data_IF_363003653874
#
_entry.id   IF_363003653874
#
_cell.length_a   1.000
_cell.length_b   1.000
_cell.length_c   1.000
_cell.angle_alpha   90.00
_cell.angle_beta   90.00
_cell.angle_gamma   90.00
#
_symmetry.space_group_name_H-M   'P 1'
#
loop_
_entity.id
_entity.type
_entity.pdbx_description
1 polymer ?
#
# COMPACT_ATOMS: atom_id res chain seq x y z
N UNK A 1 6.31 -10.32 17.72
CA UNK A 1 5.90 -9.76 16.60
C UNK A 1 6.38 -10.72 15.07
N UNK A 2 5.19 -10.45 14.29
CA UNK A 2 5.54 -11.59 13.33
C UNK A 2 6.77 -11.08 12.52
N UNK A 3 7.73 -12.31 12.53
CA UNK A 3 8.20 -12.66 11.64
C UNK A 3 8.88 -13.23 10.39
N UNK A 4 9.14 -12.02 9.30
CA UNK A 4 8.72 -12.61 7.85
C UNK A 4 9.71 -14.13 7.76
N UNK A 5 9.53 -14.46 6.99
CA UNK A 5 9.98 -15.84 5.94
C UNK A 5 10.84 -14.86 4.79
N UNK A 6 11.53 -15.40 4.12
CA UNK A 6 12.43 -15.23 2.89
C UNK A 6 10.88 -14.99 2.29
N UNK A 7 10.42 -16.23 1.82
CA UNK A 7 9.37 -16.78 1.28
C UNK A 7 8.14 -16.08 1.64
N UNK A 8 7.51 -14.89 2.38
CA UNK A 8 7.12 -13.75 3.18
C UNK A 8 7.44 -12.64 2.32
N UNK A 9 8.71 -12.40 2.19
CA UNK A 9 9.32 -11.06 1.99
C UNK A 9 9.30 -11.07 0.25
N UNK A 10 9.79 -12.47 -0.29
CA UNK A 10 9.34 -12.66 -1.61
C UNK A 10 7.98 -11.93 -2.18
N UNK A 11 7.42 -12.78 -1.51
CA UNK A 11 5.67 -12.59 -2.10
C UNK A 11 5.44 -11.25 -1.66
N UNK A 12 5.66 -10.49 -1.12
CA UNK A 12 5.10 -9.27 -0.60
C UNK A 12 5.76 -8.35 -1.85
N UNK A 13 7.23 -8.70 -2.21
CA UNK A 13 7.87 -7.72 -2.75
C UNK A 13 7.36 -8.30 -4.49
N UNK A 14 6.97 -9.24 -5.03
CA UNK A 14 6.79 -9.94 -6.19
C UNK A 14 4.92 -8.96 -6.02
N UNK A 15 4.39 -9.20 -5.22
CA UNK A 15 2.95 -8.24 -5.12
C UNK A 15 2.99 -6.95 -5.29
N UNK A 16 3.96 -6.40 -4.75
CA UNK A 16 4.38 -4.84 -4.80
C UNK A 16 4.56 -3.99 -6.10
N UNK A 17 5.35 -4.98 -6.96
CA UNK A 17 6.20 -5.22 -8.15
C UNK A 17 5.06 -4.96 -9.29
N UNK A 18 3.85 -6.20 -8.95
CA UNK A 18 2.69 -6.36 -9.88
C UNK A 18 1.89 -5.19 -9.91
N UNK A 19 1.60 -4.42 -8.83
CA UNK A 19 0.72 -3.68 -7.91
C UNK A 19 1.38 -2.17 -8.83
N UNK A 20 2.88 -2.03 -8.68
CA UNK A 20 3.31 -0.55 -9.71
C UNK A 20 2.82 -0.75 -11.00
N UNK A 21 3.20 -2.14 -11.63
CA UNK A 21 2.12 -2.35 -13.03
C UNK A 21 1.16 -1.35 -13.20
N UNK A 22 0.25 -2.26 -12.33
CA UNK A 22 -1.41 -1.40 -12.91
C UNK A 22 -1.13 -0.30 -11.99
N UNK A 23 -0.99 0.35 -11.95
CA UNK A 23 -0.97 2.01 -11.54
C UNK A 23 -0.14 2.46 -12.26
N UNK A 24 1.15 2.19 -13.08
CA UNK A 24 1.83 3.05 -14.03
C UNK A 24 0.70 2.36 -15.47
N UNK A 25 0.18 1.76 -15.14
CA UNK A 25 -1.23 1.32 -16.64
C UNK A 25 -2.42 2.38 -16.10
N UNK A 26 -3.01 2.67 -14.84
CA UNK A 26 -3.77 3.73 -14.72
C UNK A 26 -3.41 5.28 -14.84
N UNK A 27 -2.21 5.53 -14.86
CA UNK A 27 -1.19 6.56 -14.78
C UNK A 27 -1.03 6.82 -16.42
N UNK A 28 -0.99 6.35 -17.37
CA UNK A 28 -0.78 6.17 -19.07
C UNK A 28 -2.14 6.02 -19.40
N UNK A 29 -3.45 5.89 -18.99
CA UNK A 29 -4.57 5.25 -19.36
C UNK A 29 -5.03 3.98 -19.99
N UNK A 30 -4.01 3.38 -20.12
CA UNK A 30 -4.25 1.80 -20.22
C UNK A 30 -5.16 0.77 -19.25
N UNK A 31 -5.45 1.69 -18.79
CA UNK A 31 -6.35 0.40 -17.58
C UNK A 31 -7.10 1.80 -16.99
N UNK A 32 -8.47 1.61 -17.09
CA UNK A 32 -9.65 2.69 -16.82
C UNK A 32 -10.07 2.41 -14.91
N UNK A 33 -10.25 3.56 -14.60
CA UNK A 33 -10.79 3.46 -13.27
C UNK A 33 -11.80 2.73 -13.23
N UNK A 34 -12.96 2.35 -13.74
CA UNK A 34 -13.40 1.07 -13.43
C UNK A 34 -12.76 -0.51 -13.05
N UNK A 35 -11.96 -0.72 -14.51
CA UNK A 35 -10.72 -1.96 -14.16
C UNK A 35 -9.78 -1.57 -12.84
N UNK A 36 -9.60 -0.77 -12.74
CA UNK A 36 -8.44 -0.45 -11.39
C UNK A 36 -9.00 -0.21 -9.80
N UNK A 37 -9.91 -0.25 -10.11
CA UNK A 37 -11.30 -0.02 -8.80
C UNK A 37 -11.23 -1.74 -8.08
N UNK A 38 -11.09 -2.63 -8.38
CA UNK A 38 -11.21 -3.84 -7.52
C UNK A 38 -9.21 -3.71 -7.38
N UNK A 39 -8.53 -3.77 -8.31
CA UNK A 39 -6.97 -3.89 -8.11
C UNK A 39 -6.69 -2.98 -6.86
N UNK A 40 -7.33 -1.63 -7.15
CA UNK A 40 -6.65 -1.10 -5.72
C UNK A 40 -7.61 -1.07 -4.71
N UNK A 41 -8.81 -1.62 -4.65
CA UNK A 41 -9.18 -1.95 -3.28
C UNK A 41 -8.64 -3.66 -2.38
N UNK A 42 -8.22 -4.26 -3.23
CA UNK A 42 -7.53 -5.31 -3.15
C UNK A 42 -6.35 -5.30 -2.50
N UNK A 43 -5.57 -4.23 -3.10
CA UNK A 43 -4.22 -3.76 -2.14
C UNK A 43 -4.38 -2.81 -1.46
N UNK A 44 -5.68 -2.11 -0.64
CA UNK A 44 -6.09 -1.92 0.53
C UNK A 44 -5.76 -0.15 0.29
N UNK A 45 -5.56 -0.10 -0.96
CA UNK A 45 -6.14 1.59 -1.93
C UNK A 45 -7.24 1.91 -2.05
N UNK A 46 -7.80 3.45 -1.46
CA UNK A 46 -9.24 3.38 -0.97
C UNK A 46 -9.36 4.69 -1.90
N UNK A 47 -10.17 5.15 -2.27
CA UNK A 47 -10.44 6.38 -3.12
C UNK A 47 -11.61 7.16 -2.33
N UNK A 48 -11.31 8.13 -1.58
CA UNK A 48 -12.18 8.98 -0.76
C UNK A 48 -12.63 10.11 -1.85
N UNK A 49 -13.50 10.57 -1.29
CA UNK A 49 -13.74 12.32 -1.78
C UNK A 49 -12.63 13.34 -2.88
N UNK A 50 -11.39 13.16 -1.96
CA UNK A 50 -10.33 14.16 -2.38
C UNK A 50 -9.27 13.51 -2.40
N UNK A 51 -8.99 12.25 -1.90
CA UNK A 51 -7.83 11.28 -2.09
C UNK A 51 -8.10 9.92 -1.65
N UNK A 52 -6.91 9.51 -1.80
CA UNK A 52 -6.68 8.08 -1.67
C UNK A 52 -6.09 8.05 -0.03
N UNK A 53 -6.83 6.78 0.01
CA UNK A 53 -6.49 6.30 1.71
C UNK A 53 -6.02 5.05 1.50
N UNK A 54 -4.54 4.83 2.38
CA UNK A 54 -3.81 3.33 2.29
C UNK A 54 -4.56 3.26 3.54
N UNK A 55 -4.59 1.65 3.63
CA UNK A 55 -4.60 0.84 4.45
C UNK A 55 -3.86 -0.27 4.47
N UNK A 56 -2.83 -0.24 5.56
CA UNK A 56 -1.52 -0.91 5.94
C UNK A 56 -2.07 -2.25 6.97
N UNK A 57 -1.37 -3.50 6.39
CA UNK A 57 -1.86 -4.43 7.13
C UNK A 57 -1.11 -4.59 8.14
N UNK A 58 -1.43 -4.63 9.94
CA UNK A 58 -0.77 -5.22 10.81
C UNK A 58 -0.33 -6.47 11.34
N UNK A 59 0.24 -7.15 11.41
CA UNK A 59 -0.03 -9.09 11.58
C UNK A 59 0.15 -8.58 12.97
N UNK A 60 -1.23 -9.48 13.75
CA UNK A 60 -2.03 -9.23 14.93
C UNK A 60 -1.93 -8.48 15.69
N UNK A 61 -1.70 -6.78 15.08
CA UNK A 61 -2.02 -5.51 15.82
C UNK A 61 -0.87 -5.32 16.31
N UNK A 62 0.08 -6.02 16.48
CA UNK A 62 1.98 -5.87 16.48
C UNK A 62 2.65 -4.75 16.34
N UNK A 63 3.28 -3.83 16.95
CA UNK A 63 4.50 -3.20 15.71
C UNK A 63 5.69 -2.54 17.14
N UNK A 64 6.74 -2.67 16.24
CA UNK A 64 8.00 -2.01 17.12
C UNK A 64 7.98 -0.60 16.80
N UNK A 65 8.34 -0.11 18.15
CA UNK A 65 8.86 1.39 17.73
C UNK A 65 9.63 1.74 16.20
N UNK A 66 10.63 0.80 15.56
CA UNK A 66 11.00 0.96 14.73
C UNK A 66 9.78 1.18 13.36
N UNK A 67 9.04 0.25 12.90
CA UNK A 67 8.19 0.38 12.87
C UNK A 67 7.08 1.35 12.82
N UNK A 68 6.59 1.99 13.97
CA UNK A 68 6.03 3.01 14.04
C UNK A 68 6.60 4.13 13.69
N UNK A 69 7.81 4.49 13.18
CA UNK A 69 8.54 5.24 12.39
C UNK A 69 8.60 5.28 11.51
N UNK A 70 8.84 4.21 10.88
CA UNK A 70 8.84 3.70 9.59
C UNK A 70 7.20 4.53 8.79
N UNK A 71 6.30 4.48 9.63
CA UNK A 71 4.94 4.83 9.30
C UNK A 71 4.73 6.40 9.36
N UNK A 72 4.87 6.88 10.45
CA UNK A 72 5.34 8.47 10.95
C UNK A 72 5.99 8.72 9.28
N UNK A 73 7.11 8.54 9.25
CA UNK A 73 7.86 8.97 7.73
C UNK A 73 6.94 8.94 6.64
N UNK A 74 5.83 7.53 5.93
CA UNK A 74 5.66 7.73 5.50
C UNK A 74 3.83 8.79 5.29
N UNK A 75 3.83 8.83 6.62
CA UNK A 75 2.99 10.24 6.27
C UNK A 75 3.20 11.78 6.54
N UNK A 76 4.38 11.80 7.10
CA UNK A 76 4.65 13.04 6.73
C UNK A 76 5.49 13.59 5.89
N UNK A 77 6.02 12.35 4.40
CA UNK A 77 6.49 12.46 3.17
C UNK A 77 5.46 12.75 2.23
N UNK A 78 4.09 11.72 1.98
CA UNK A 78 3.58 11.55 1.51
C UNK A 78 2.24 11.83 1.41
N UNK A 79 1.63 12.29 3.03
CA UNK A 79 0.46 12.38 3.32
C UNK A 79 0.26 13.79 4.46
N UNK A 80 1.03 14.18 3.95
CA UNK A 80 1.03 15.77 5.09
C UNK A 80 1.44 15.82 6.70
N UNK A 81 1.83 14.48 7.18
CA UNK A 81 1.69 14.33 8.12
C UNK A 81 0.44 14.06 9.03
N UNK A 82 -0.72 13.46 8.26
CA UNK A 82 -2.12 13.08 8.84
C UNK A 82 -2.33 11.58 9.19
N UNK A 83 -1.19 10.83 8.92
CA UNK A 83 -1.42 9.62 8.75
C UNK A 83 -1.01 8.97 10.23
#
# INVERSE_FOLDING_TARGET
>A
MYKYSDFDTATVRARVAQFRGQVERRLNGSLTEEEFRPLRLMNGLYLQLHAYMLRVAIPYGTLSAAQMRQLAYIADRWDKGYG
#
